data_IF_183045545042
#
_entry.id   IF_183045545042
#
_cell.length_a   1.000
_cell.length_b   1.000
_cell.length_c   1.000
_cell.angle_alpha   90.00
_cell.angle_beta   90.00
_cell.angle_gamma   90.00
#
_symmetry.space_group_name_H-M   'P 1'
#
loop_
_entity.id
_entity.type
_entity.pdbx_description
1 polymer ?
#
# COMPACT_ATOMS: atom_id res chain seq x y z
N UNK A 1 -4.03 -19.53 17.43
CA UNK A 1 -3.07 -19.10 16.04
C UNK A 1 -3.19 -17.40 15.74
N UNK A 2 -2.32 -16.85 15.47
CA UNK A 2 -2.03 -15.52 15.26
C UNK A 2 -2.90 -15.27 13.86
N UNK A 3 -4.01 -14.43 14.13
CA UNK A 3 -4.57 -13.66 12.81
C UNK A 3 -3.64 -13.19 11.76
N UNK A 4 -3.75 -13.48 10.46
CA UNK A 4 -2.79 -12.84 9.50
C UNK A 4 -3.19 -11.24 9.15
N UNK A 5 -2.30 -10.65 9.07
CA UNK A 5 -2.67 -9.01 8.99
C UNK A 5 -3.21 -8.69 7.29
N UNK A 6 -4.00 -8.48 7.74
CA UNK A 6 -4.67 -7.77 6.05
C UNK A 6 -3.96 -6.24 5.36
N UNK A 7 -4.05 -6.51 3.91
CA UNK A 7 -3.47 -5.39 3.21
C UNK A 7 -3.89 -5.62 1.89
N UNK A 8 -4.21 -4.44 1.43
CA UNK A 8 -4.85 -4.37 0.56
C UNK A 8 -4.18 -3.50 -1.05
N UNK A 9 -3.82 -3.89 -2.02
CA UNK A 9 -2.90 -3.37 -2.79
C UNK A 9 -3.29 -2.67 -3.83
N UNK A 10 -3.41 -1.32 -4.27
CA UNK A 10 -4.65 -0.59 -4.82
C UNK A 10 -3.52 0.02 -6.07
N UNK A 11 -3.51 -0.69 -7.38
CA UNK A 11 -2.93 -0.56 -8.04
C UNK A 11 -3.47 -0.48 -9.74
N UNK A 12 -3.43 0.00 -10.94
CA UNK A 12 -4.48 -0.34 -11.67
C UNK A 12 -3.96 -0.86 -12.75
N UNK A 13 -2.55 -1.61 -12.57
CA UNK A 13 -1.73 -2.80 -13.05
C UNK A 13 -1.74 -4.30 -12.81
N UNK A 14 -2.60 -4.81 -13.53
CA UNK A 14 -3.26 -6.12 -12.69
C UNK A 14 -2.02 -6.95 -12.52
N UNK A 15 -1.33 -7.29 -13.40
CA UNK A 15 -0.19 -8.35 -12.99
C UNK A 15 0.69 -7.67 -12.20
N UNK A 16 1.24 -6.09 -11.91
CA UNK A 16 1.85 -5.82 -10.94
C UNK A 16 1.14 -5.71 -9.42
N UNK A 17 0.07 -5.98 -9.42
CA UNK A 17 -0.58 -5.95 -8.29
C UNK A 17 -0.68 -7.51 -7.63
N UNK A 18 -1.36 -8.11 -8.58
CA UNK A 18 -1.28 -9.75 -8.41
C UNK A 18 0.39 -10.24 -8.18
N UNK A 19 1.34 -9.93 -9.19
CA UNK A 19 2.48 -10.09 -8.01
C UNK A 19 3.17 -9.98 -6.72
N UNK A 20 2.77 -8.75 -6.38
CA UNK A 20 2.39 -8.13 -5.14
C UNK A 20 1.71 -8.90 -4.32
N UNK A 21 0.41 -9.22 -4.27
CA UNK A 21 -0.01 -10.09 -3.69
C UNK A 21 0.36 -11.77 -3.14
N UNK A 22 0.87 -12.13 -4.65
CA UNK A 22 1.76 -13.26 -4.16
C UNK A 22 2.80 -13.61 -3.47
N UNK A 23 3.80 -12.47 -3.74
CA UNK A 23 5.20 -12.25 -2.88
C UNK A 23 4.69 -12.15 -1.22
N UNK A 24 3.52 -11.38 -0.67
CA UNK A 24 3.06 -11.21 0.81
C UNK A 24 1.91 -12.69 1.17
N UNK A 25 1.54 -13.26 0.28
CA UNK A 25 1.03 -14.07 0.59
C UNK A 25 1.85 -15.32 0.82
N UNK A 26 2.04 -15.86 0.02
CA UNK A 26 3.63 -16.77 0.57
C UNK A 26 4.29 -16.58 1.30
N UNK A 27 4.48 -15.63 2.05
CA UNK A 27 5.05 -15.54 3.27
C UNK A 27 4.08 -16.38 4.35
N UNK A 28 3.34 -16.09 4.27
CA UNK A 28 2.24 -17.13 5.23
C UNK A 28 1.80 -15.83 6.28
N UNK A 29 2.39 -14.80 6.11
CA UNK A 29 1.69 -13.55 6.94
C UNK A 29 1.21 -12.70 7.27
N UNK A 30 0.52 -12.48 5.30
CA UNK A 30 0.22 -11.51 4.92
C UNK A 30 -1.97 -12.19 4.61
N UNK A 31 -2.93 -11.83 4.40
CA UNK A 31 -4.06 -11.87 3.68
C UNK A 31 -4.11 -10.55 2.62
N UNK A 32 -4.16 -10.78 1.44
CA UNK A 32 -3.93 -9.73 0.48
C UNK A 32 -5.21 -9.72 -0.19
N UNK A 33 -5.63 -8.07 -0.17
CA UNK A 33 -6.90 -8.07 -1.18
C UNK A 33 -6.11 -7.06 -2.71
N UNK A 34 -6.75 -7.04 -3.47
CA UNK A 34 -6.12 -6.39 -4.54
C UNK A 34 -7.58 -5.01 -5.23
N UNK A 35 -7.14 -4.39 -5.69
CA UNK A 35 -8.07 -3.12 -6.36
C UNK A 35 -7.56 -2.48 -7.15
N UNK A 36 -8.09 -3.03 -8.43
CA UNK A 36 -7.40 -2.38 -9.72
C UNK A 36 -7.82 -1.36 -10.31
N UNK A 37 -9.01 -0.67 -9.68
CA UNK A 37 -9.47 0.74 -9.62
C UNK A 37 -9.20 1.65 -9.08
N UNK A 38 -8.74 2.70 -9.06
CA UNK A 38 -8.39 4.07 -7.78
C UNK A 38 -9.63 4.71 -7.30
N UNK A 39 -10.96 4.99 -8.18
CA UNK A 39 -11.99 5.19 -8.26
C UNK A 39 -13.02 4.18 -7.41
N UNK A 40 -12.25 3.24 -6.75
CA UNK A 40 -12.72 1.92 -6.25
C UNK A 40 -12.51 1.63 -4.75
N UNK A 41 -11.20 2.32 -4.68
CA UNK A 41 -10.29 2.09 -3.60
C UNK A 41 -10.85 2.28 -2.18
N UNK A 42 -11.54 3.77 -2.22
CA UNK A 42 -11.97 4.26 -0.76
C UNK A 42 -13.13 3.34 -0.25
N UNK A 43 -14.13 2.94 -1.05
CA UNK A 43 -15.24 2.10 -1.21
C UNK A 43 -14.64 0.66 -0.62
N UNK A 44 -13.83 -0.29 -1.20
CA UNK A 44 -13.02 -1.55 -0.76
C UNK A 44 -12.52 -1.08 0.73
N UNK A 45 -11.93 -0.41 1.03
CA UNK A 45 -10.98 0.34 1.93
C UNK A 45 -11.79 0.41 3.26
N UNK A 46 -13.24 1.16 2.91
CA UNK A 46 -14.15 1.13 4.03
C UNK A 46 -14.89 -0.30 4.46
N UNK A 47 -14.80 -0.85 3.11
CA UNK A 47 -15.92 -2.45 3.34
C UNK A 47 -14.97 -3.23 4.07
N UNK A 48 -13.36 -3.07 3.93
CA UNK A 48 -12.92 -4.45 4.46
C UNK A 48 -11.90 -3.98 5.45
N UNK A 49 -11.29 -2.68 5.80
CA UNK A 49 -10.76 -2.22 7.00
C UNK A 49 -9.49 -2.76 6.96
N UNK A 50 -8.86 -2.85 5.58
CA UNK A 50 -7.41 -2.89 5.96
C UNK A 50 -6.75 -2.79 6.74
N UNK A 51 -5.34 -3.02 7.68
CA UNK A 51 -4.41 -2.80 7.86
C UNK A 51 -3.58 -1.83 7.56
N UNK A 52 -3.48 -2.17 6.33
CA UNK A 52 -2.46 -1.40 5.35
C UNK A 52 -2.91 -1.52 4.09
N UNK A 53 -2.63 -0.23 3.24
CA UNK A 53 -2.89 -0.09 2.07
C UNK A 53 -1.53 0.15 1.51
N UNK A 54 -1.04 -1.01 0.24
CA UNK A 54 0.24 -0.06 -0.57
C UNK A 54 -1.13 0.37 -2.06
N UNK A 55 -0.99 1.47 -2.31
CA UNK A 55 -1.17 2.50 -3.00
C UNK A 55 -0.18 3.10 -4.16
N UNK A 56 -0.71 2.80 -5.45
CA UNK A 56 -0.33 3.63 -6.56
C UNK A 56 -0.67 5.20 -6.42
N UNK A 57 0.36 5.54 -7.02
CA UNK A 57 0.06 7.50 -6.84
C UNK A 57 -0.56 7.84 -8.12
N UNK A 58 -0.43 7.08 -9.06
CA UNK A 58 -0.59 7.76 -10.84
C UNK A 58 -1.62 6.48 -11.02
N UNK A 59 -3.05 6.36 -11.32
CA UNK A 59 -3.64 5.85 -11.94
C UNK A 59 -4.35 6.62 -12.74
N UNK A 60 -4.70 5.81 -14.01
CA UNK A 60 -5.45 6.88 -15.14
C UNK A 60 -7.08 7.51 -14.35
N UNK A 61 -7.70 6.86 -13.58
CA UNK A 61 -9.08 7.27 -13.10
C UNK A 61 -9.16 8.13 -11.48
N UNK A 62 -7.72 7.90 -10.92
CA UNK A 62 -7.51 8.68 -9.70
C UNK A 62 -6.28 8.93 -9.34
N UNK A 63 -5.80 9.67 -8.33
CA UNK A 63 -4.81 10.11 -7.91
C UNK A 63 -4.80 9.90 -6.60
N UNK A 64 -3.61 8.60 -6.26
CA UNK A 64 -3.23 8.14 -5.18
C UNK A 64 -3.10 9.39 -3.91
N UNK A 65 -2.77 10.47 -4.31
CA UNK A 65 -2.84 11.13 -2.93
C UNK A 65 -3.94 11.37 -2.37
N UNK A 66 -4.97 11.27 -3.52
CA UNK A 66 -6.13 12.25 -3.15
C UNK A 66 -6.97 10.98 -2.16
N UNK A 67 -6.72 9.82 -2.82
CA UNK A 67 -7.51 9.14 -2.11
C UNK A 67 -6.86 8.35 -1.30
N UNK A 68 -5.47 8.85 -0.32
CA UNK A 68 -4.96 8.84 1.04
C UNK A 68 -5.54 10.38 1.46
N UNK A 69 -5.49 11.18 0.90
CA UNK A 69 -6.37 12.26 1.77
C UNK A 69 -7.87 12.14 2.69
N UNK A 70 -8.32 11.28 1.39
CA UNK A 70 -9.50 11.25 1.77
C UNK A 70 -9.52 9.68 2.82
N UNK A 71 -8.76 8.98 3.29
CA UNK A 71 -8.45 8.05 3.89
C UNK A 71 -8.19 8.83 5.77
N UNK A 72 -7.44 9.53 5.63
CA UNK A 72 -7.04 10.60 6.97
C UNK A 72 -8.08 11.29 7.36
N UNK A 73 -9.26 11.87 6.20
CA UNK A 73 -10.00 12.59 6.89
C UNK A 73 -11.17 11.75 7.18
N UNK A 74 -11.25 10.29 6.72
CA UNK A 74 -12.54 9.40 7.39
C UNK A 74 -12.03 8.79 8.74
N UNK A 75 -12.68 9.05 10.10
CA UNK A 75 -12.11 8.65 11.43
C UNK A 75 -12.84 7.77 11.34
N UNK A 76 -13.42 6.67 10.77
CA UNK A 76 -13.73 4.85 10.80
C UNK A 76 -12.36 4.24 10.15
N UNK A 77 -11.43 5.19 9.41
CA UNK A 77 -10.17 4.65 8.82
C UNK A 77 -8.84 5.11 9.66
N UNK A 78 -9.06 5.76 11.26
CA UNK A 78 -7.87 6.15 11.81
C UNK A 78 -6.76 4.93 11.69
N UNK A 79 -6.98 3.75 12.05
CA UNK A 79 -5.62 3.17 12.23
C UNK A 79 -5.39 2.21 10.57
N UNK A 80 -6.02 2.85 9.48
CA UNK A 80 -5.65 2.05 8.68
C UNK A 80 -4.20 2.81 7.88
N UNK A 81 -3.45 2.23 7.78
CA UNK A 81 -2.41 2.55 7.18
C UNK A 81 -1.92 2.89 5.53
N UNK A 82 -1.24 3.90 5.37
CA UNK A 82 -1.04 4.09 3.52
C UNK A 82 0.41 4.10 3.61
N UNK A 83 0.88 3.19 2.49
CA UNK A 83 2.17 3.28 2.35
C UNK A 83 2.32 3.18 0.29
N UNK A 84 2.58 4.35 -0.28
CA UNK A 84 2.40 4.21 -1.53
C UNK A 84 3.78 3.42 -2.11
N UNK A 85 3.14 3.01 -3.30
CA UNK A 85 4.02 2.54 -4.48
C UNK A 85 3.95 3.39 -5.78
N UNK A 86 5.17 3.52 -5.94
CA UNK A 86 5.40 5.12 -6.77
C UNK A 86 6.83 4.65 -7.98
N UNK A 87 6.65 4.66 -9.13
CA UNK A 87 7.67 4.54 -10.16
C UNK A 87 8.83 5.95 -10.77
N UNK A 88 7.74 6.73 -9.56
CA UNK A 88 7.88 8.44 -9.65
C UNK A 88 9.12 9.07 -9.13
N UNK A 89 9.39 8.36 -8.25
CA UNK A 89 10.97 8.71 -7.25
C UNK A 89 11.97 7.71 -7.88
N UNK A 90 12.98 8.69 -7.69
CA UNK A 90 14.90 8.53 -8.16
C UNK A 90 15.48 7.43 -6.43
N UNK A 91 16.48 6.56 -6.79
CA UNK A 91 16.99 6.06 -5.58
C UNK A 91 17.58 7.03 -5.15
N UNK A 92 17.95 8.49 -4.96
CA UNK A 92 18.36 9.61 -4.60
C UNK A 92 17.17 10.16 -3.96
N UNK A 93 15.73 10.41 -4.41
CA UNK A 93 15.18 10.76 -3.60
C UNK A 93 14.39 9.96 -2.58
N UNK A 94 14.97 8.40 -2.71
CA UNK A 94 14.23 7.81 -1.79
C UNK A 94 15.20 7.89 -0.29
N UNK A 95 16.68 8.31 -0.86
CA UNK A 95 17.79 8.37 0.31
C UNK A 95 17.35 9.36 0.92
N UNK A 96 16.71 10.38 0.81
CA UNK A 96 16.83 11.86 0.93
C UNK A 96 15.03 12.00 1.60
N UNK A 97 14.29 11.51 1.19
CA UNK A 97 12.73 11.96 1.60
C UNK A 97 12.55 10.24 1.35
N UNK A 98 11.73 9.73 2.79
CA UNK A 98 11.08 8.23 2.85
C UNK A 98 10.02 8.53 2.97
N UNK A 99 8.87 9.99 2.85
CA UNK A 99 7.69 9.94 2.75
C UNK A 99 7.41 11.24 1.85
N UNK A 100 6.52 10.68 0.92
CA UNK A 100 5.38 11.94 0.76
C UNK A 100 4.00 11.99 1.04
N UNK A 101 4.00 13.61 1.31
CA UNK A 101 2.53 13.82 1.90
C UNK A 101 2.30 13.28 2.93
N UNK A 102 3.27 12.96 4.02
CA UNK A 102 2.73 12.39 5.33
C UNK A 102 3.02 11.03 5.31
N UNK A 103 3.21 10.28 4.13
CA UNK A 103 3.30 8.87 3.91
C UNK A 103 4.49 7.70 3.54
N UNK A 104 5.17 7.09 4.03
CA UNK A 104 6.30 6.36 3.69
C UNK A 104 5.80 6.09 2.25
N UNK A 105 6.83 5.49 1.38
CA UNK A 105 6.33 5.24 -0.02
C UNK A 105 7.93 4.05 -0.34
N UNK A 106 6.98 3.13 -1.35
CA UNK A 106 8.02 1.99 -2.29
C UNK A 106 8.08 2.27 -3.05
N UNK A 107 9.39 2.27 -3.76
CA UNK A 107 9.81 2.81 -4.96
C UNK A 107 9.70 1.60 -5.70
N UNK A 108 9.16 1.73 -7.02
CA UNK A 108 9.01 0.58 -8.17
C UNK A 108 10.33 0.60 -9.15
N UNK A 109 10.68 -0.43 -9.44
CA UNK A 109 10.13 -1.72 -9.09
C UNK A 109 10.85 -1.99 -8.16
N UNK A 110 10.41 -3.10 -7.09
CA UNK A 110 10.82 -3.97 -5.87
C UNK A 110 10.95 -5.18 -6.41
N UNK A 111 12.19 -5.73 -5.18
CA UNK A 111 12.56 -7.34 -5.53
C UNK A 111 11.62 -7.52 -4.42
N UNK A 112 10.84 -9.10 -4.91
CA UNK A 112 10.43 -9.44 -3.49
C UNK A 112 10.68 -9.75 -2.05
N UNK A 113 11.85 -9.84 -1.84
CA UNK A 113 12.58 -10.38 -1.12
C UNK A 113 12.41 -8.26 -0.45
N UNK A 114 13.03 -7.51 -0.63
CA UNK A 114 12.72 -5.76 -0.29
C UNK A 114 11.53 -5.73 -0.19
N UNK A 115 10.42 -6.25 -0.83
CA UNK A 115 8.88 -5.91 -0.71
C UNK A 115 8.58 -6.89 0.81
N UNK A 116 8.83 -8.10 0.84
CA UNK A 116 8.87 -8.44 2.32
C UNK A 116 9.69 -7.73 3.55
N UNK A 117 10.15 -6.87 3.45
CA UNK A 117 11.49 -6.43 4.27
C UNK A 117 10.39 -5.13 4.59
N UNK A 118 10.33 -4.46 3.83
CA UNK A 118 9.70 -3.38 3.85
C UNK A 118 8.14 -3.29 4.54
N UNK A 119 7.42 -4.15 4.16
CA UNK A 119 6.16 -4.19 4.98
C UNK A 119 6.34 -4.56 5.93
N UNK A 120 7.18 -5.66 6.57
CA UNK A 120 7.65 -5.81 7.88
C UNK A 120 8.05 -4.49 8.63
N UNK A 121 8.79 -3.82 8.15
CA UNK A 121 9.06 -2.98 8.73
C UNK A 121 7.95 -1.77 9.14
N UNK A 122 7.02 -1.51 8.33
CA UNK A 122 5.91 -0.83 8.70
C UNK A 122 5.48 -0.84 9.67
N UNK A 123 4.62 -2.53 9.54
CA UNK A 123 3.96 -2.96 10.90
C UNK A 123 4.77 -3.37 12.08
N UNK A 124 5.76 -3.34 12.18
CA UNK A 124 6.66 -2.69 13.04
C UNK A 124 6.79 -1.66 13.95
N UNK A 125 6.75 -1.10 13.15
CA UNK A 125 6.62 0.99 13.53
C UNK A 125 5.50 1.12 14.42
N UNK A 126 4.37 0.37 14.18
CA UNK A 126 3.04 0.57 15.18
C UNK A 126 3.40 0.34 16.64
N UNK A 127 4.71 -0.39 17.15
CA UNK A 127 5.29 -0.73 18.82
C UNK A 127 5.60 0.57 19.37
#
# INVERSE_FOLDING_TARGET
MAKKRTILVVDDDVSASQMVKMILEKSGLYEVSVCNRGSKALEMIREKHPELVLLDIMMPDADGADVANQIREDESLALTRVVFMTSLVSEKEVAKNSVIGGHPFISKPISGENLLKSVQGFFELEN
#
